data_IF_635516208547
#
_entry.id   IF_635516208547
#
_cell.length_a   1.000
_cell.length_b   1.000
_cell.length_c   1.000
_cell.angle_alpha   90.00
_cell.angle_beta   90.00
_cell.angle_gamma   90.00
#
_symmetry.space_group_name_H-M   'P 1'
#
loop_
_entity.id
_entity.type
_entity.pdbx_description
1 polymer ?
#
# COMPACT_ATOMS: atom_id res chain seq x y z
N UNK A 1 12.38 20.06 2.46
CA UNK A 1 13.49 18.93 2.01
C UNK A 1 12.22 18.87 1.08
N UNK A 2 12.39 18.86 -0.69
CA UNK A 2 11.47 18.24 -1.34
C UNK A 2 11.86 17.05 -1.73
N UNK A 3 11.10 16.17 -1.20
CA UNK A 3 11.45 14.44 -1.49
C UNK A 3 11.05 14.27 -3.13
N UNK A 4 11.76 13.00 -3.49
CA UNK A 4 11.29 12.33 -5.21
C UNK A 4 10.22 12.16 -5.31
N UNK A 5 9.58 11.89 -4.81
CA UNK A 5 8.31 11.65 -5.04
C UNK A 5 7.17 13.02 -5.32
N UNK A 6 7.60 14.31 -4.58
CA UNK A 6 6.91 14.95 -4.27
C UNK A 6 7.31 15.92 -5.80
N UNK A 7 8.41 15.30 -6.36
CA UNK A 7 8.39 16.19 -7.41
C UNK A 7 8.00 15.39 -9.02
N UNK A 8 7.90 13.91 -8.45
CA UNK A 8 7.15 13.38 -9.60
C UNK A 8 5.51 13.83 -9.78
N UNK A 9 5.33 13.85 -8.86
CA UNK A 9 3.93 14.36 -8.75
C UNK A 9 3.95 16.04 -8.95
N UNK A 10 4.58 16.82 -9.11
CA UNK A 10 4.30 17.84 -9.33
C UNK A 10 4.89 18.00 -11.27
N UNK A 11 5.66 16.88 -11.72
CA UNK A 11 6.19 16.95 -12.96
C UNK A 11 4.57 16.07 -13.69
N UNK A 12 3.99 15.26 -12.97
CA UNK A 12 2.53 14.70 -13.42
C UNK A 12 1.46 15.51 -13.53
N UNK A 13 1.51 16.80 -12.58
CA UNK A 13 0.25 17.60 -12.91
C UNK A 13 0.86 18.76 -13.56
N UNK A 14 2.32 19.33 -14.40
CA UNK A 14 2.61 20.07 -15.65
C UNK A 14 2.44 18.93 -16.72
N UNK A 15 2.94 17.53 -16.91
CA UNK A 15 2.69 16.77 -17.60
C UNK A 15 1.83 16.07 -17.55
N UNK A 16 0.20 16.07 -18.09
CA UNK A 16 -0.51 15.06 -17.66
C UNK A 16 -0.87 13.94 -18.92
N UNK A 17 0.14 13.99 -19.99
CA UNK A 17 0.40 13.49 -20.97
C UNK A 17 1.47 12.28 -21.11
N UNK A 18 2.25 12.66 -20.01
CA UNK A 18 3.84 12.00 -19.70
C UNK A 18 3.99 10.90 -19.01
N UNK A 19 4.47 10.27 -19.41
CA UNK A 19 4.36 8.29 -19.06
C UNK A 19 6.08 8.61 -18.27
N UNK A 20 5.97 8.04 -17.08
CA UNK A 20 7.26 7.71 -16.13
C UNK A 20 7.51 5.90 -16.35
N UNK A 21 8.56 6.45 -17.06
CA UNK A 21 9.10 4.90 -17.37
C UNK A 21 10.36 4.08 -15.93
N UNK A 22 10.50 4.78 -15.28
CA UNK A 22 11.49 4.27 -14.73
C UNK A 22 10.97 4.87 -13.40
N UNK A 23 10.28 4.01 -12.18
CA UNK A 23 9.47 4.66 -10.87
C UNK A 23 10.19 3.44 -9.75
N UNK A 24 10.29 2.48 -10.37
CA UNK A 24 10.67 1.23 -9.49
C UNK A 24 12.11 1.37 -8.64
N UNK A 25 12.94 2.28 -8.97
CA UNK A 25 14.57 2.26 -8.19
C UNK A 25 13.81 3.49 -7.01
N UNK A 26 12.69 4.13 -6.77
CA UNK A 26 12.22 4.95 -5.79
C UNK A 26 11.35 4.02 -4.97
N UNK A 27 11.23 2.84 -5.21
CA UNK A 27 10.77 1.71 -3.91
C UNK A 27 12.13 1.57 -3.03
N UNK A 28 11.96 1.93 -1.91
CA UNK A 28 12.77 2.02 -1.53
C UNK A 28 12.50 1.73 0.73
N UNK A 29 12.95 1.18 1.17
CA UNK A 29 12.48 1.46 3.01
C UNK A 29 11.91 2.73 3.36
N UNK A 30 12.23 3.54 3.13
CA UNK A 30 12.63 4.85 3.77
C UNK A 30 10.74 5.07 2.88
N UNK A 31 10.66 5.12 2.01
CA UNK A 31 9.29 5.07 1.17
C UNK A 31 8.19 4.92 1.44
N UNK A 32 8.32 3.27 1.91
CA UNK A 32 7.30 2.37 2.35
C UNK A 32 7.05 2.64 4.07
N UNK A 33 8.16 3.01 4.74
CA UNK A 33 7.85 3.57 5.83
C UNK A 33 6.96 5.27 5.79
N UNK A 34 7.10 5.83 5.23
CA UNK A 34 6.73 6.94 5.45
C UNK A 34 5.22 6.63 4.79
N UNK A 35 5.00 5.54 3.78
CA UNK A 35 3.49 5.49 3.69
C UNK A 35 2.71 4.75 4.93
N UNK A 36 3.68 4.01 5.58
CA UNK A 36 3.04 2.88 6.91
C UNK A 36 2.70 4.38 7.60
N UNK A 37 3.55 4.72 7.96
CA UNK A 37 3.14 6.53 8.48
C UNK A 37 1.95 7.10 8.77
N UNK A 38 1.82 7.92 7.28
CA UNK A 38 0.57 8.18 6.45
C UNK A 38 -0.74 7.35 6.44
N UNK A 39 -0.29 5.45 6.51
CA UNK A 39 -1.46 5.18 6.30
C UNK A 39 -2.37 5.07 8.08
N UNK A 40 -3.91 5.42 7.62
CA UNK A 40 -4.64 5.47 8.61
C UNK A 40 -4.79 4.27 9.38
N UNK A 41 -4.50 4.09 10.84
CA UNK A 41 -4.46 3.28 12.18
C UNK A 41 -5.82 2.67 12.12
N UNK A 42 -7.27 3.18 11.76
CA UNK A 42 -8.31 2.69 11.88
C UNK A 42 -8.82 1.89 10.85
N UNK A 43 -7.62 1.24 9.71
CA UNK A 43 -8.15 0.58 8.27
C UNK A 43 -7.93 -0.88 8.79
N UNK A 44 -9.37 -1.89 8.43
CA UNK A 44 -9.90 -3.07 8.96
C UNK A 44 -8.85 -4.00 8.62
N UNK A 45 -8.73 -5.22 9.65
CA UNK A 45 -7.53 -5.91 8.88
C UNK A 45 -8.09 -7.02 8.13
N UNK A 46 -6.95 -7.35 7.56
CA UNK A 46 -7.10 -8.29 6.14
C UNK A 46 -7.45 -10.12 6.61
N UNK A 47 -6.81 -11.02 5.75
CA UNK A 47 -7.15 -12.38 5.85
C UNK A 47 -6.55 -13.04 7.23
N UNK A 48 -5.10 -12.21 7.30
CA UNK A 48 -4.04 -12.84 8.48
C UNK A 48 -4.28 -11.82 9.54
N UNK A 49 -5.43 -11.11 10.00
CA UNK A 49 -5.90 -10.31 10.88
C UNK A 49 -5.00 -9.17 11.69
N UNK A 50 -3.84 -9.41 10.93
CA UNK A 50 -2.43 -8.08 11.10
C UNK A 50 -2.93 -6.82 11.91
N UNK A 51 -2.99 -6.49 12.88
CA UNK A 51 -3.43 -5.10 12.99
C UNK A 51 -2.00 -4.27 12.78
N UNK A 52 -2.40 -2.96 12.77
CA UNK A 52 -1.43 -1.81 12.86
C UNK A 52 -0.49 -1.54 13.92
N UNK A 53 -0.53 -2.03 15.06
CA UNK A 53 0.23 -2.48 16.29
C UNK A 53 0.72 -3.27 16.28
N UNK A 54 0.42 -4.48 15.60
CA UNK A 54 0.94 -6.14 15.45
C UNK A 54 1.84 -5.77 14.08
N UNK A 55 1.65 -4.63 13.21
CA UNK A 55 2.78 -4.79 12.04
C UNK A 55 3.70 -3.80 12.88
N UNK A 56 3.66 -2.45 13.40
CA UNK A 56 4.44 -1.57 14.05
C UNK A 56 5.41 -1.81 14.76
N UNK A 57 5.31 -3.13 15.66
CA UNK A 57 6.23 -4.09 16.42
C UNK A 57 7.25 -4.61 15.51
N UNK A 58 7.47 -4.70 14.32
CA UNK A 58 8.19 -5.45 13.37
C UNK A 58 8.22 -4.36 12.08
N UNK A 59 7.86 -3.14 12.28
CA UNK A 59 7.58 -2.98 11.20
C UNK A 59 8.63 -2.50 10.11
N UNK A 60 10.04 -2.37 10.49
CA UNK A 60 10.98 -1.84 9.36
C UNK A 60 11.76 -3.16 9.26
N UNK A 61 11.21 -4.39 9.89
CA UNK A 61 11.76 -5.85 9.09
C UNK A 61 10.60 -6.36 8.09
N UNK A 62 9.50 -5.91 8.60
CA UNK A 62 8.42 -6.02 7.70
C UNK A 62 8.72 -5.44 6.13
N UNK A 63 8.97 -4.23 6.23
CA UNK A 63 9.08 -3.47 5.42
C UNK A 63 10.15 -4.04 4.49
N UNK A 64 11.43 -3.81 5.14
CA UNK A 64 12.26 -4.24 4.87
C UNK A 64 12.38 -5.56 3.82
N UNK A 65 11.59 -6.79 4.37
CA UNK A 65 11.19 -8.27 3.51
C UNK A 65 10.15 -7.82 2.20
N UNK A 66 9.12 -6.88 2.34
CA UNK A 66 8.08 -6.29 1.48
C UNK A 66 8.98 -5.55 0.57
N UNK A 67 9.86 -4.65 0.56
CA UNK A 67 10.77 -4.07 -0.58
C UNK A 67 11.85 -4.90 -1.42
N UNK A 68 12.20 -5.95 -0.97
CA UNK A 68 12.79 -7.40 -1.23
C UNK A 68 12.32 -8.10 -2.16
N UNK A 69 11.11 -8.32 -2.00
CA UNK A 69 10.04 -9.31 -2.32
C UNK A 69 9.62 -8.38 -3.88
N UNK A 70 9.58 -7.62 -3.62
CA UNK A 70 8.85 -6.46 -5.02
C UNK A 70 9.87 -6.29 -5.80
N UNK A 71 11.12 -6.16 -5.16
CA UNK A 71 12.64 -5.56 -6.22
C UNK A 71 12.99 -7.17 -6.84
N UNK A 72 12.52 -8.22 -6.07
CA UNK A 72 12.86 -9.47 -6.90
C UNK A 72 11.41 -10.27 -7.95
N UNK A 73 10.47 -9.25 -7.36
CA UNK A 73 9.54 -9.33 -8.46
C UNK A 73 8.91 -11.20 -8.25
N UNK A 74 9.04 -11.22 -6.71
CA UNK A 74 8.57 -12.55 -5.85
C UNK A 74 7.22 -12.00 -4.78
N UNK A 75 6.96 -10.76 -4.73
CA UNK A 75 5.71 -10.39 -4.05
C UNK A 75 4.41 -11.08 -4.57
N UNK A 76 3.74 -12.14 -3.80
CA UNK A 76 2.62 -12.74 -3.97
C UNK A 76 1.58 -11.79 -3.16
N UNK A 77 0.61 -11.03 -3.89
CA UNK A 77 -0.29 -11.03 -2.65
C UNK A 77 -1.14 -11.91 -1.92
N UNK A 78 -1.64 -11.54 -0.80
CA UNK A 78 -2.44 -12.62 0.20
C UNK A 78 -3.91 -12.82 -0.30
N UNK A 79 -4.30 -13.73 -0.02
CA UNK A 79 -6.15 -13.55 -0.27
C UNK A 79 -7.17 -12.48 0.42
N UNK A 80 -7.59 -12.21 -0.22
CA UNK A 80 -8.73 -10.95 0.51
C UNK A 80 -9.54 -11.15 1.19
N UNK A 81 -9.96 -10.79 2.40
CA UNK A 81 -11.02 -10.81 3.59
C UNK A 81 -12.38 -10.24 2.32
N UNK A 82 -13.51 -10.81 2.83
CA UNK A 82 -14.81 -10.79 2.37
C UNK A 82 -15.41 -10.15 3.41
N UNK A 83 -15.97 -9.11 3.25
CA UNK A 83 -16.86 -8.61 4.56
C UNK A 83 -17.85 -7.78 3.36
N UNK A 84 -19.54 -8.52 4.49
CA UNK A 84 -20.98 -8.04 3.71
C UNK A 84 -21.53 -7.04 4.18
N UNK A 85 -21.27 -5.85 3.65
CA UNK A 85 -21.93 -4.87 4.58
C UNK A 85 -23.84 -4.62 3.66
N UNK A 86 -24.36 -4.31 4.96
CA UNK A 86 -26.02 -4.17 4.55
C UNK A 86 -26.25 -2.81 3.58
N UNK A 87 -26.79 -3.24 2.09
CA UNK A 87 -27.34 -2.29 1.39
C UNK A 87 -28.83 -1.26 1.84
N UNK A 88 -29.37 -2.75 1.99
CA UNK A 88 -30.66 -2.49 2.11
C UNK A 88 -31.38 -4.22 3.14
N UNK A 89 -32.85 -4.31 2.79
CA UNK A 89 -33.26 -5.29 4.00
C UNK A 89 -32.61 -6.82 3.33
N UNK A 90 -32.69 -6.69 2.11
CA UNK A 90 -32.25 -8.11 1.51
C UNK A 90 -30.82 -8.32 0.63
N UNK A 91 -29.73 -7.04 0.71
CA UNK A 91 -28.95 -7.05 -0.41
C UNK A 91 -28.01 -6.85 0.62
N UNK A 92 -26.27 -6.94 0.23
CA UNK A 92 -25.22 -6.57 1.30
C UNK A 92 -24.28 -6.54 -0.07
N UNK A 93 -23.53 -5.67 0.35
CA UNK A 93 -22.12 -4.81 -0.68
C UNK A 93 -21.17 -5.88 -0.21
N UNK A 94 -20.34 -6.36 -1.17
CA UNK A 94 -19.34 -7.03 -0.70
C UNK A 94 -18.07 -5.97 -0.72
N UNK A 95 -17.68 -6.16 0.21
CA UNK A 95 -15.96 -5.26 0.75
C UNK A 95 -15.03 -6.60 0.83
N UNK A 96 -14.17 -5.80 -0.06
CA UNK A 96 -12.72 -6.91 -0.26
C UNK A 96 -11.68 -6.14 0.82
N UNK A 97 -11.34 -6.66 1.65
CA UNK A 97 -10.65 -5.78 3.15
C UNK A 97 -8.84 -6.55 2.31
N UNK A 98 -8.07 -6.27 2.12
CA UNK A 98 -6.94 -6.77 1.79
C UNK A 98 -6.11 -6.89 3.54
N UNK A 99 -4.76 -7.34 2.93
CA UNK A 99 -3.87 -8.25 4.14
C UNK A 99 -3.05 -6.41 4.00
N UNK A 100 -2.25 -6.28 5.30
CA UNK A 100 -1.97 -5.08 5.70
C UNK A 100 -0.57 -4.88 4.57
N UNK A 101 0.28 -5.65 4.40
CA UNK A 101 1.49 -5.46 3.45
C UNK A 101 1.12 -5.10 2.12
N UNK A 102 -0.04 -5.85 1.79
CA UNK A 102 -1.05 -5.06 0.59
C UNK A 102 -1.32 -4.26 0.29
N UNK A 103 -2.42 -3.52 1.36
CA UNK A 103 -2.28 -2.22 1.85
C UNK A 103 -1.10 -0.96 1.30
N UNK A 104 -0.42 -1.71 1.98
CA UNK A 104 0.83 -0.84 1.60
C UNK A 104 2.03 -0.76 0.46
N UNK A 105 1.21 -2.08 -0.42
CA UNK A 105 1.76 -1.93 -1.40
C UNK A 105 1.23 -1.77 -2.46
N UNK A 106 -0.33 -1.48 -2.40
CA UNK A 106 -1.12 -0.85 -3.47
C UNK A 106 -1.25 0.74 -3.10
N UNK A 107 -0.76 0.89 -1.49
CA UNK A 107 -0.88 2.19 -1.52
C UNK A 107 0.01 2.70 -2.81
N UNK A 108 1.22 2.12 -2.72
CA UNK A 108 2.57 2.55 -3.65
C UNK A 108 2.08 2.60 -4.85
N UNK A 109 1.43 2.19 -5.27
CA UNK A 109 1.07 1.98 -7.25
C UNK A 109 -0.21 3.01 -7.11
N UNK A 110 -0.74 3.41 -6.51
CA UNK A 110 -2.01 5.01 -6.01
C UNK A 110 -1.00 6.23 -6.25
N UNK A 111 -0.23 6.33 -5.45
CA UNK A 111 0.43 7.13 -5.61
C UNK A 111 1.86 7.69 -6.88
N UNK A 112 1.84 6.43 -7.66
CA UNK A 112 2.70 6.68 -8.99
C UNK A 112 2.17 7.03 -9.83
#
# INVERSE_FOLDING_TARGET
>A
MQTKLARIAELARAKPKGSFTSLYHLLNEELLLQCHHELDGSKATGVNEVTRVEYDQNAQDNTRNLVERLKKKQYHPQSVRRVYIPKDANSKRPLRIPSYDHFQAYDLAVYA
#
